data_IF_329069451738
#
_entry.id   IF_329069451738
#
_cell.length_a   1.000
_cell.length_b   1.000
_cell.length_c   1.000
_cell.angle_alpha   90.00
_cell.angle_beta   90.00
_cell.angle_gamma   90.00
#
_symmetry.space_group_name_H-M   'P 1'
#
loop_
_entity.id
_entity.type
_entity.pdbx_description
1 polymer ?
#
# COMPACT_ATOMS: atom_id res chain seq x y z
N UNK A 1 -3.91 31.73 -14.33
CA UNK A 1 -4.28 30.53 -15.37
C UNK A 1 -3.89 29.72 -13.68
N UNK A 2 -4.73 28.67 -13.64
CA UNK A 2 -4.65 27.66 -12.34
C UNK A 2 -4.34 26.35 -13.16
N UNK A 3 -2.96 25.78 -12.50
CA UNK A 3 -2.69 24.88 -12.63
C UNK A 3 -3.78 24.06 -11.79
N UNK A 4 -4.58 23.35 -12.35
CA UNK A 4 -5.28 22.52 -11.70
C UNK A 4 -4.52 20.75 -12.04
N UNK A 5 -3.59 20.69 -11.61
CA UNK A 5 -3.07 19.10 -11.14
C UNK A 5 -1.89 18.85 -12.10
N UNK A 6 -0.37 18.40 -11.56
CA UNK A 6 0.38 17.83 -11.92
C UNK A 6 0.79 16.66 -10.66
N UNK A 7 -0.16 15.84 -10.68
CA UNK A 7 0.76 14.94 -9.14
C UNK A 7 1.53 14.15 -9.07
N UNK A 8 2.82 14.96 -9.18
CA UNK A 8 4.02 13.71 -9.02
C UNK A 8 3.74 12.59 -8.25
N UNK A 9 4.25 11.40 -8.48
CA UNK A 9 3.58 10.52 -7.53
C UNK A 9 4.14 10.57 -6.08
N UNK A 10 3.72 10.26 -5.50
CA UNK A 10 4.05 10.56 -3.87
C UNK A 10 4.89 9.51 -3.55
N UNK A 11 6.08 9.22 -2.90
CA UNK A 11 6.50 8.29 -2.57
C UNK A 11 5.73 7.91 -1.35
N UNK A 12 5.69 6.46 -1.33
CA UNK A 12 5.30 6.42 0.47
C UNK A 12 6.35 5.06 0.67
N UNK A 13 6.40 5.46 2.16
CA UNK A 13 7.68 4.52 2.72
C UNK A 13 6.73 3.91 4.03
N UNK A 14 6.88 2.62 4.14
CA UNK A 14 6.56 2.01 5.24
C UNK A 14 8.15 1.32 6.55
N UNK A 15 7.86 2.33 7.56
CA UNK A 15 8.86 1.24 8.84
C UNK A 15 8.46 0.51 8.82
N UNK A 16 9.96 -0.21 9.81
CA UNK A 16 10.38 -1.34 9.87
C UNK A 16 8.81 -1.91 10.84
N UNK A 17 8.43 -2.84 10.51
CA UNK A 17 6.89 -3.64 11.14
C UNK A 17 7.43 -4.14 12.68
N UNK A 18 6.46 -3.41 13.47
CA UNK A 18 6.74 -4.23 15.29
C UNK A 18 5.30 -5.10 15.72
N UNK A 19 6.23 -5.98 16.54
CA UNK A 19 4.58 -6.57 17.17
C UNK A 19 4.72 -6.05 18.25
N UNK A 20 3.58 -5.90 18.89
CA UNK A 20 3.33 -5.36 20.18
C UNK A 20 3.64 -6.06 20.95
N UNK A 21 3.14 -7.63 20.62
CA UNK A 21 3.17 -8.91 21.59
C UNK A 21 3.80 -9.96 21.31
N UNK A 22 5.44 -10.47 21.74
CA UNK A 22 5.84 -11.59 20.95
C UNK A 22 5.06 -12.55 20.42
N UNK A 23 4.18 -13.06 21.08
CA UNK A 23 2.71 -14.25 20.50
C UNK A 23 1.34 -13.65 19.55
N UNK A 24 1.62 -12.61 19.27
CA UNK A 24 0.00 -11.77 18.46
C UNK A 24 0.83 -11.28 16.92
N UNK A 25 -0.34 -11.73 16.59
CA UNK A 25 -0.04 -12.15 14.95
C UNK A 25 -0.46 -10.49 14.44
N UNK A 26 -0.99 -9.70 14.98
CA UNK A 26 -0.66 -7.97 15.18
C UNK A 26 0.93 -7.43 14.68
N UNK A 27 0.90 -6.81 13.43
CA UNK A 27 1.88 -6.32 13.09
C UNK A 27 1.71 -4.41 12.35
N UNK A 28 2.28 -3.54 13.75
CA UNK A 28 2.55 -2.22 13.65
C UNK A 28 2.89 -2.14 12.84
N UNK A 29 2.88 -1.08 11.56
CA UNK A 29 4.00 0.34 11.04
C UNK A 29 3.42 1.41 10.96
N UNK A 30 4.34 2.23 10.48
CA UNK A 30 4.05 3.55 10.09
C UNK A 30 4.19 3.68 8.31
N UNK A 31 3.03 3.95 7.69
CA UNK A 31 2.91 4.27 6.41
C UNK A 31 3.55 5.71 6.58
N UNK A 32 3.92 6.73 5.50
CA UNK A 32 4.47 7.75 5.55
C UNK A 32 4.47 8.37 4.01
N UNK A 33 3.39 8.92 3.36
CA UNK A 33 3.80 9.97 2.42
C UNK A 33 4.41 11.32 2.21
N UNK A 34 5.50 11.44 1.28
CA UNK A 34 6.21 12.78 1.20
C UNK A 34 5.58 13.53 -0.35
N UNK A 35 5.75 14.51 0.08
CA UNK A 35 5.73 15.56 -1.82
C UNK A 35 6.26 17.15 -1.23
N UNK A 36 5.74 17.99 -2.20
CA UNK A 36 5.95 19.08 -2.14
C UNK A 36 4.53 19.94 -0.99
N UNK A 37 3.42 19.16 -0.43
CA UNK A 37 2.61 19.84 0.69
C UNK A 37 3.18 19.37 1.54
N UNK A 38 4.01 18.56 2.26
CA UNK A 38 4.66 17.55 3.28
C UNK A 38 4.57 16.20 3.25
N UNK A 39 4.16 16.08 4.27
CA UNK A 39 4.57 14.58 4.74
C UNK A 39 3.13 14.45 5.73
N UNK A 40 2.73 13.28 5.59
CA UNK A 40 1.52 12.68 5.67
C UNK A 40 2.08 11.09 6.10
N UNK A 41 1.43 10.75 7.91
CA UNK A 41 1.77 9.51 8.19
C UNK A 41 0.83 9.44 8.97
N UNK A 42 0.23 7.63 9.15
CA UNK A 42 -0.97 7.09 9.86
C UNK A 42 0.25 5.49 10.56
N UNK A 43 -0.14 5.50 11.82
CA UNK A 43 -0.19 3.86 12.10
C UNK A 43 -0.96 3.14 11.22
N UNK A 44 -0.35 1.91 10.58
CA UNK A 44 -1.32 1.03 10.01
C UNK A 44 -0.75 -0.12 10.95
N UNK A 45 -2.02 -1.31 11.48
CA UNK A 45 -2.10 -2.60 11.97
C UNK A 45 -2.72 -3.18 10.90
N UNK A 46 -2.21 -4.56 11.25
CA UNK A 46 -2.48 -5.69 10.36
C UNK A 46 -2.35 -6.85 11.24
N UNK A 47 -3.08 -8.21 11.02
CA UNK A 47 -3.49 -9.05 11.03
C UNK A 47 -2.09 -10.23 10.43
N UNK A 48 -0.98 -10.76 10.54
CA UNK A 48 -0.34 -10.83 9.80
C UNK A 48 0.03 -10.23 8.68
N UNK A 49 -0.27 -9.15 8.38
CA UNK A 49 -0.06 -8.59 7.08
C UNK A 49 -0.91 -8.52 6.10
N UNK A 50 -2.57 -9.11 6.91
CA UNK A 50 -3.83 -9.27 5.95
C UNK A 50 -4.12 -9.27 4.59
N UNK A 51 -2.78 -10.75 4.51
CA UNK A 51 -2.97 -11.33 2.90
C UNK A 51 -2.39 -9.63 1.92
N UNK A 52 -1.13 -8.99 2.66
CA UNK A 52 -1.21 -7.65 1.18
C UNK A 52 -0.26 -8.63 0.45
N UNK A 53 0.42 -9.63 0.58
CA UNK A 53 1.78 -9.80 -0.07
C UNK A 53 0.89 -10.81 -1.20
N UNK A 54 -0.03 -11.55 -0.67
CA UNK A 54 -0.91 -12.38 -1.59
C UNK A 54 -1.65 -12.16 -2.68
N UNK A 55 -2.18 -10.81 -2.24
CA UNK A 55 -2.82 -9.64 -3.15
C UNK A 55 -1.92 -9.38 -3.96
N UNK A 56 -0.66 -8.57 -3.74
CA UNK A 56 0.16 -8.49 -4.46
C UNK A 56 0.38 -8.75 -5.48
N UNK A 57 1.06 -9.99 -5.01
CA UNK A 57 1.37 -11.25 -5.88
C UNK A 57 0.46 -12.04 -7.05
N UNK A 58 -1.17 -11.74 -6.48
CA UNK A 58 -1.99 -12.36 -7.51
C UNK A 58 -2.00 -11.13 -8.41
N UNK A 59 -1.65 -10.00 -8.28
CA UNK A 59 -1.59 -8.69 -9.41
C UNK A 59 -0.44 -9.34 -10.26
N UNK A 60 0.67 -9.45 -9.57
CA UNK A 60 1.91 -9.81 -10.78
C UNK A 60 1.66 -11.23 -11.59
N UNK A 61 1.04 -12.11 -10.94
CA UNK A 61 0.59 -13.25 -11.58
C UNK A 61 -0.76 -12.91 -12.75
N UNK A 62 -1.09 -12.28 -12.47
CA UNK A 62 -2.40 -11.87 -13.57
C UNK A 62 -1.93 -10.25 -14.49
N UNK A 63 -0.12 -10.19 -15.05
CA UNK A 63 0.30 -9.72 -15.42
C UNK A 63 -0.28 -9.13 -16.46
N UNK A 64 -0.91 -10.25 -17.27
CA UNK A 64 -2.10 -9.99 -19.15
C UNK A 64 -2.80 -9.50 -18.72
N UNK A 65 -3.15 -8.92 -17.07
CA UNK A 65 -4.40 -7.60 -17.59
C UNK A 65 -5.57 -8.56 -16.37
N UNK A 66 -6.20 -7.60 -16.23
CA UNK A 66 -8.20 -7.72 -15.40
C UNK A 66 -9.04 -6.95 -15.83
N UNK A 67 -10.34 -6.93 -15.49
CA UNK A 67 -10.98 -6.20 -15.72
C UNK A 67 -11.11 -5.42 -14.37
N UNK A 68 -11.38 -4.14 -14.51
CA UNK A 68 -11.90 -3.04 -12.89
C UNK A 68 -10.88 -3.32 -12.13
N UNK A 69 -11.37 -2.49 -10.91
CA UNK A 69 -9.97 -2.30 -9.90
C UNK A 69 -10.40 -3.48 -8.77
N UNK A 70 -8.92 -4.03 -8.54
CA UNK A 70 -8.69 -5.06 -7.20
C UNK A 70 -8.88 -4.31 -6.02
N UNK A 71 -9.24 -4.85 -4.98
CA UNK A 71 -9.08 -4.24 -3.99
C UNK A 71 -8.82 -5.07 -2.85
N UNK A 72 -7.96 -4.20 -2.08
CA UNK A 72 -7.60 -5.03 -0.85
C UNK A 72 -7.32 -3.80 0.36
N UNK A 73 -7.33 -4.11 1.89
CA UNK A 73 -7.79 -3.00 2.73
C UNK A 73 -6.97 -3.86 4.31
N UNK A 74 -6.01 -3.21 5.31
CA UNK A 74 -5.88 -3.15 6.26
C UNK A 74 -7.03 -3.98 6.88
N UNK A 75 -6.94 -5.06 8.31
CA UNK A 75 -8.15 -4.89 9.22
C UNK A 75 -8.78 -3.43 10.00
N UNK A 76 -7.91 -3.14 9.65
CA UNK A 76 -9.00 -1.33 10.77
C UNK A 76 -9.06 -0.52 9.57
N UNK A 77 -8.67 -1.07 8.23
CA UNK A 77 -8.74 -0.33 7.27
C UNK A 77 -7.94 1.24 7.02
N UNK A 78 -7.59 1.67 8.07
CA UNK A 78 -5.92 2.49 7.73
C UNK A 78 -5.31 3.08 6.83
N UNK A 79 -5.16 1.44 5.92
CA UNK A 79 -4.57 1.18 4.39
C UNK A 79 -5.43 0.72 3.76
N UNK A 80 -5.86 0.90 3.05
CA UNK A 80 -6.35 0.68 1.44
C UNK A 80 -5.98 0.77 0.00
N UNK A 81 -5.93 -0.08 -0.41
CA UNK A 81 -5.44 -0.48 -1.95
C UNK A 81 -6.28 -0.87 -3.15
N UNK A 82 -6.43 0.05 -4.15
CA UNK A 82 -7.06 0.06 -5.18
C UNK A 82 -6.35 -0.32 -6.58
N UNK A 83 -6.16 -1.75 -7.00
CA UNK A 83 -5.23 -1.84 -8.07
C UNK A 83 -6.21 -1.96 -9.87
N UNK A 84 -5.59 -1.22 -10.53
CA UNK A 84 -6.13 -1.26 -12.16
C UNK A 84 -5.35 -1.58 -13.26
N UNK A 85 -5.30 -2.67 -13.71
CA UNK A 85 -4.57 -2.98 -15.13
C UNK A 85 -4.65 -1.57 -15.92
N UNK A 86 -3.77 -1.17 -16.56
CA UNK A 86 -3.97 0.12 -17.79
C UNK A 86 -3.30 -0.62 -19.12
N UNK A 87 -3.94 -0.40 -20.10
CA UNK A 87 -3.22 -0.55 -21.41
C UNK A 87 -1.34 0.08 -21.32
N UNK A 88 -0.84 -1.39 -22.13
CA UNK A 88 0.27 -0.62 -21.82
C UNK A 88 1.35 -1.53 -20.84
N UNK A 89 0.53 -2.75 -19.99
CA UNK A 89 1.72 -3.32 -19.36
C UNK A 89 1.75 -2.92 -18.11
N UNK A 90 1.37 -1.40 -17.60
CA UNK A 90 1.32 -1.21 -16.15
C UNK A 90 0.04 -1.40 -15.71
N UNK A 91 0.40 -1.22 -14.01
CA UNK A 91 -0.43 -1.32 -12.79
C UNK A 91 -0.72 0.08 -12.46
N UNK A 92 -1.71 0.86 -12.34
CA UNK A 92 -1.84 1.82 -11.00
C UNK A 92 -2.22 0.99 -9.99
N UNK A 93 -1.48 1.70 -8.71
CA UNK A 93 -1.96 1.16 -7.56
C UNK A 93 -2.34 2.66 -7.10
N UNK A 94 -3.36 2.82 -6.51
CA UNK A 94 -3.75 3.73 -5.51
C UNK A 94 -4.12 3.40 -3.87
N UNK A 95 -3.37 3.94 -3.47
CA UNK A 95 -3.22 4.24 -1.81
C UNK A 95 -3.63 5.20 -0.95
N UNK A 96 -4.96 4.60 -0.35
CA UNK A 96 -5.34 5.78 0.73
C UNK A 96 -5.70 4.91 2.06
N UNK A 97 -4.70 6.19 2.75
CA UNK A 97 -4.10 6.12 4.08
C UNK A 97 -5.38 7.09 4.80
N UNK A 98 -5.77 6.83 5.91
CA UNK A 98 -6.67 7.75 6.64
C UNK A 98 -6.26 7.12 8.15
N UNK A 99 -6.89 8.72 8.96
CA UNK A 99 -6.40 8.50 10.63
C UNK A 99 -7.24 7.33 11.41
N UNK A 100 -6.48 7.01 12.10
CA UNK A 100 -6.96 5.44 13.01
C UNK A 100 -8.10 5.83 13.44
N UNK A 101 -8.97 5.07 14.07
CA UNK A 101 -10.26 5.25 15.53
C UNK A 101 -9.81 5.86 16.57
N UNK A 102 -9.80 6.92 17.46
CA UNK A 102 -11.40 6.97 17.37
C UNK A 102 -11.42 8.44 16.12
N UNK A 103 -10.45 9.25 16.14
CA UNK A 103 -10.15 10.67 14.98
C UNK A 103 -11.23 10.51 13.88
N UNK A 104 -10.35 9.57 13.13
CA UNK A 104 -11.10 9.29 11.65
C UNK A 104 -10.97 10.68 10.83
N UNK A 105 -10.43 11.92 11.42
CA UNK A 105 -10.70 13.33 11.04
C UNK A 105 -10.03 13.22 9.48
N UNK A 106 -8.99 12.45 9.10
CA UNK A 106 -8.76 12.97 7.42
C UNK A 106 -8.27 11.49 6.39
N UNK A 107 -8.12 11.64 5.43
CA UNK A 107 -7.73 10.33 4.59
C UNK A 107 -6.97 11.60 3.44
N UNK A 108 -5.96 10.41 2.31
CA UNK A 108 -5.25 10.90 1.87
C UNK A 108 -4.88 9.81 1.06
N UNK A 109 -5.08 10.17 -0.09
CA UNK A 109 -4.61 8.68 -1.55
C UNK A 109 -3.07 9.38 -2.34
N UNK A 110 -2.20 8.26 -2.18
CA UNK A 110 -1.21 8.31 -3.61
C UNK A 110 -1.59 7.53 -4.11
N UNK A 111 -0.87 7.76 -5.30
CA UNK A 111 -1.01 6.65 -6.48
C UNK A 111 0.95 6.19 -7.05
N UNK A 112 1.31 5.07 -7.12
CA UNK A 112 2.10 4.57 -7.45
C UNK A 112 1.75 3.87 -8.74
N UNK A 113 2.82 3.82 -9.90
CA UNK A 113 2.34 3.29 -10.69
C UNK A 113 3.79 2.06 -11.26
N UNK A 114 3.51 1.14 -11.82
CA UNK A 114 3.95 -0.09 -11.65
C UNK A 114 4.10 -0.71 -12.88
N UNK A 115 5.40 -1.74 -13.40
CA UNK A 115 5.31 -2.52 -14.46
C UNK A 115 4.23 -4.09 -13.77
N UNK A 116 3.17 -4.66 -14.82
CA UNK A 116 2.56 -5.53 -14.44
C UNK A 116 3.07 -6.80 -14.27
N UNK A 117 4.52 -7.00 -14.96
CA UNK A 117 4.94 -8.32 -14.71
C UNK A 117 6.39 -8.25 -13.40
N UNK A 118 7.21 -7.58 -13.90
CA UNK A 118 8.42 -7.70 -13.37
C UNK A 118 8.34 -6.72 -12.01
N UNK A 119 8.52 -5.81 -12.21
CA UNK A 119 7.37 -4.30 -11.43
C UNK A 119 6.85 -5.01 -10.06
N UNK A 120 5.70 -5.25 -10.26
CA UNK A 120 4.48 -5.97 -9.60
C UNK A 120 5.69 -7.29 -8.83
N UNK A 121 6.41 -8.22 -9.52
CA UNK A 121 7.19 -8.95 -8.67
C UNK A 121 8.07 -8.20 -7.88
N UNK A 122 8.79 -7.57 -7.97
CA UNK A 122 9.87 -7.14 -7.20
C UNK A 122 8.96 -6.27 -5.75
N UNK A 123 8.06 -5.61 -5.88
CA UNK A 123 7.14 -5.05 -4.97
C UNK A 123 6.64 -6.47 -3.97
N UNK A 124 6.29 -7.25 -4.47
CA UNK A 124 5.71 -8.48 -3.76
C UNK A 124 6.68 -8.72 -3.30
N UNK A 125 7.89 -9.19 -3.80
CA UNK A 125 8.75 -9.60 -2.59
C UNK A 125 9.32 -8.56 -1.63
N UNK A 126 9.48 -7.23 -2.11
CA UNK A 126 9.87 -6.84 -1.18
C UNK A 126 8.40 -6.21 0.10
N UNK A 127 7.50 -6.44 -0.28
CA UNK A 127 6.34 -6.08 1.19
C UNK A 127 6.54 -7.88 1.41
N UNK A 128 6.37 -8.94 0.88
CA UNK A 128 6.80 -9.88 1.71
C UNK A 128 7.91 -10.49 2.62
N UNK A 129 9.28 -9.43 2.18
CA UNK A 129 10.32 -9.10 2.88
C UNK A 129 9.70 -8.40 4.01
N UNK A 130 9.07 -7.50 3.86
CA UNK A 130 9.13 -6.40 4.66
C UNK A 130 7.78 -7.19 5.76
N UNK A 131 7.03 -8.07 5.63
CA UNK A 131 5.85 -8.30 6.43
C UNK A 131 6.86 -9.56 7.51
N UNK A 132 7.65 -10.18 6.79
CA UNK A 132 8.60 -11.62 7.31
C UNK A 132 9.57 -11.14 8.25
N UNK A 133 9.72 -9.95 7.85
CA UNK A 133 11.32 -9.41 8.54
C UNK A 133 11.07 -9.14 10.56
N UNK A 134 9.89 -9.51 10.85
CA UNK A 134 8.72 -9.37 12.26
C UNK A 134 9.30 -10.89 12.97
N UNK A 135 9.30 -11.67 12.17
CA UNK A 135 9.45 -13.61 12.27
C UNK A 135 10.75 -13.70 12.82
N UNK A 136 11.51 -12.88 12.81
CA UNK A 136 13.14 -13.19 13.18
C UNK A 136 13.68 -12.39 15.16
#
# INVERSE_FOLDING_TARGET
>A
MVLVGDSEPAPLMLSEPTRRYEDEPTLDFLITARGPWGRVETSVETWDGDGLDTFLASLAEDFRGWPGARTWHSLCYDLTLSAEHHPGGHVRLAWGIRDRAPSEEWQFEATTWHEAGEGMRNLTAEIHTFIANVAE
#
